data_IF_756062320337
#
_entry.id   IF_756062320337
#
_cell.length_a   1.000
_cell.length_b   1.000
_cell.length_c   1.000
_cell.angle_alpha   90.00
_cell.angle_beta   90.00
_cell.angle_gamma   90.00
#
_symmetry.space_group_name_H-M   'P 1'
#
loop_
_entity.id
_entity.type
_entity.pdbx_description
1 polymer ?
#
# COMPACT_ATOMS: atom_id res chain seq x y z
N UNK A 1 73.46 43.55 -19.84
CA UNK A 1 73.82 44.27 -18.93
C UNK A 1 73.08 43.80 -17.17
N UNK A 2 73.89 43.42 -16.11
CA UNK A 2 73.44 42.96 -14.88
C UNK A 2 73.22 41.68 -14.60
N UNK A 3 74.48 40.89 -14.59
CA UNK A 3 75.10 41.02 -12.81
C UNK A 3 73.66 40.61 -11.88
N UNK A 4 73.93 39.36 -10.99
CA UNK A 4 75.15 39.61 -10.12
C UNK A 4 74.24 38.27 -8.90
N UNK A 5 74.75 37.14 -8.65
CA UNK A 5 75.67 36.69 -7.56
C UNK A 5 74.89 36.02 -6.72
N UNK A 6 75.32 34.39 -6.64
CA UNK A 6 75.60 33.38 -4.94
C UNK A 6 74.52 32.54 -4.14
N UNK A 7 74.88 31.75 -4.17
CA UNK A 7 73.77 30.45 -3.05
C UNK A 7 74.54 30.23 -2.08
N UNK A 8 74.68 29.36 -1.05
CA UNK A 8 73.76 28.34 -0.29
C UNK A 8 73.11 28.43 1.08
N UNK A 9 72.63 27.32 1.78
CA UNK A 9 72.59 26.31 2.94
C UNK A 9 70.86 26.35 3.75
N UNK A 10 70.78 25.00 3.83
CA UNK A 10 70.20 24.26 4.50
C UNK A 10 68.91 24.76 5.21
N UNK A 11 67.91 23.51 5.46
CA UNK A 11 66.68 23.73 6.45
C UNK A 11 66.52 21.84 6.60
N UNK A 12 66.56 21.46 7.48
CA UNK A 12 66.29 20.43 8.05
C UNK A 12 65.39 19.46 7.64
N UNK A 13 65.79 17.90 7.52
CA UNK A 13 64.75 16.45 7.18
C UNK A 13 64.05 16.76 8.86
N UNK A 14 62.57 15.93 8.63
CA UNK A 14 62.66 14.96 9.11
C UNK A 14 61.88 14.49 8.01
N UNK A 15 61.87 13.04 8.06
CA UNK A 15 61.56 11.63 8.15
C UNK A 15 59.90 11.82 8.16
N UNK A 16 59.04 11.38 7.62
CA UNK A 16 57.79 10.69 7.94
C UNK A 16 57.67 9.82 6.49
N UNK A 17 57.55 8.34 6.82
CA UNK A 17 57.61 6.91 5.68
C UNK A 17 56.41 6.76 5.12
N UNK A 18 55.34 6.84 5.35
CA UNK A 18 53.98 5.75 4.77
C UNK A 18 52.48 6.65 5.39
N UNK A 19 52.17 7.74 5.36
CA UNK A 19 50.71 8.92 5.22
C UNK A 19 50.36 8.99 4.16
N UNK A 20 50.34 7.38 2.93
CA UNK A 20 49.66 7.62 1.97
C UNK A 20 48.86 6.76 1.60
N UNK A 21 49.20 5.19 2.20
CA UNK A 21 48.83 3.81 2.12
C UNK A 21 47.45 3.45 2.40
N UNK A 22 47.41 3.84 3.74
CA UNK A 22 46.24 3.70 4.53
C UNK A 22 45.15 4.29 3.74
N UNK A 23 44.98 5.80 3.61
CA UNK A 23 43.41 6.14 3.48
C UNK A 23 43.41 6.10 2.11
N UNK A 24 43.93 5.07 1.04
CA UNK A 24 42.96 4.87 0.19
C UNK A 24 42.42 3.55 0.30
N UNK A 25 43.19 2.24 1.33
CA UNK A 25 42.58 1.36 1.75
C UNK A 25 40.82 1.34 2.15
N UNK A 26 40.76 2.33 3.39
CA UNK A 26 39.78 2.44 3.60
C UNK A 26 38.93 2.25 2.78
N UNK A 27 38.92 3.53 1.75
CA UNK A 27 37.78 4.01 0.89
C UNK A 27 37.50 2.66 -0.28
N UNK A 28 38.35 2.43 -0.52
CA UNK A 28 38.26 1.00 -1.26
C UNK A 28 37.32 -0.02 -1.07
N UNK A 29 37.35 -0.11 0.56
CA UNK A 29 36.59 -1.28 1.01
C UNK A 29 34.88 -0.61 1.35
N UNK A 30 34.76 0.37 1.43
CA UNK A 30 33.57 1.17 1.57
C UNK A 30 32.88 0.90 0.36
N UNK A 31 33.83 0.86 -0.44
CA UNK A 31 33.16 1.08 -1.91
C UNK A 31 32.54 -0.68 -2.20
N UNK A 32 33.21 -1.28 -1.54
CA UNK A 32 32.25 -2.96 -1.85
C UNK A 32 31.33 -3.30 -1.43
N UNK A 33 30.51 -2.59 -0.37
CA UNK A 33 29.09 -2.67 -0.17
C UNK A 33 28.16 -2.96 -1.21
N UNK A 34 27.87 -4.05 -1.26
CA UNK A 34 26.73 -4.63 -2.34
C UNK A 34 25.75 -3.74 -2.07
N UNK A 35 24.96 -2.82 -3.43
CA UNK A 35 23.85 -2.27 -3.59
C UNK A 35 22.53 -2.77 -3.04
N UNK A 36 22.88 -4.30 -2.00
CA UNK A 36 21.51 -4.89 -1.27
C UNK A 36 21.35 -4.65 -0.25
N UNK A 37 22.62 -4.26 0.55
CA UNK A 37 22.51 -4.30 2.06
C UNK A 37 22.03 -3.03 2.48
N UNK A 38 22.18 -1.50 2.01
CA UNK A 38 21.35 -0.46 2.15
C UNK A 38 19.71 -0.57 2.09
N UNK A 39 19.16 -1.01 1.09
CA UNK A 39 17.61 -1.38 0.37
C UNK A 39 17.32 -2.04 0.98
N UNK A 40 17.56 -3.03 1.98
CA UNK A 40 16.24 -3.80 2.32
C UNK A 40 15.47 -3.69 3.37
N UNK A 41 15.63 -3.15 4.55
CA UNK A 41 15.45 -3.21 5.74
C UNK A 41 14.23 -1.80 5.80
N UNK A 42 14.52 -0.56 5.32
CA UNK A 42 13.61 0.38 4.93
C UNK A 42 12.94 0.77 3.60
N UNK A 43 13.01 -0.22 2.79
CA UNK A 43 11.64 -0.53 1.97
C UNK A 43 10.88 -1.08 1.92
N UNK A 44 11.63 -2.29 2.79
CA UNK A 44 10.40 -3.14 3.61
C UNK A 44 9.30 -3.18 4.44
N UNK A 45 9.85 -2.20 5.45
CA UNK A 45 8.88 -1.30 6.85
C UNK A 45 7.69 0.06 5.49
N UNK A 46 8.44 0.55 4.48
CA UNK A 46 7.91 1.75 3.86
C UNK A 46 6.62 0.77 3.10
N UNK A 47 6.76 -0.49 2.18
CA UNK A 47 5.82 -1.14 1.71
C UNK A 47 5.46 -2.12 2.13
N UNK A 48 5.26 -2.35 3.87
CA UNK A 48 4.79 -3.09 4.85
C UNK A 48 3.65 -1.73 5.55
N UNK A 49 4.05 -0.61 5.72
CA UNK A 49 3.19 0.58 6.41
C UNK A 49 2.11 0.74 4.70
N UNK A 50 2.46 0.61 3.79
CA UNK A 50 1.91 1.08 2.55
C UNK A 50 0.55 0.12 2.57
N UNK A 51 1.04 -1.40 2.21
CA UNK A 51 0.03 -2.25 2.44
C UNK A 51 -1.06 -2.53 3.39
N UNK A 52 -0.42 -2.16 4.80
CA UNK A 52 -1.35 -1.79 5.93
C UNK A 52 -2.23 -0.68 6.10
N UNK A 53 -2.42 0.26 5.45
CA UNK A 53 -2.22 1.56 5.47
C UNK A 53 -3.99 1.55 4.18
N UNK A 54 -3.28 0.73 2.80
CA UNK A 54 -4.24 0.30 2.02
C UNK A 54 -5.24 -0.89 2.18
N UNK A 55 -5.02 -1.44 3.24
CA UNK A 55 -6.18 -2.36 3.94
C UNK A 55 -6.85 -2.19 5.15
N UNK A 56 -6.53 -1.17 5.54
CA UNK A 56 -7.77 0.02 6.53
C UNK A 56 -8.20 1.02 5.91
N UNK A 57 -7.79 1.52 4.46
CA UNK A 57 -8.75 2.01 4.20
C UNK A 57 -9.61 1.20 2.95
N UNK A 58 -9.72 0.38 2.65
CA UNK A 58 -10.27 -0.88 2.05
C UNK A 58 -11.27 -1.12 3.04
N UNK A 59 -10.84 -1.48 4.02
CA UNK A 59 -11.85 -2.40 5.32
C UNK A 59 -12.99 -1.32 5.84
N UNK A 60 -12.61 0.10 6.14
CA UNK A 60 -13.58 1.49 6.14
C UNK A 60 -13.96 1.69 4.69
N UNK A 61 -13.53 1.25 3.39
CA UNK A 61 -14.90 1.39 2.51
C UNK A 61 -15.87 0.28 2.40
N UNK A 62 -15.35 -0.83 3.09
CA UNK A 62 -16.63 -1.48 3.22
C UNK A 62 -17.11 -1.39 3.85
N UNK A 63 -17.66 -0.49 5.14
CA UNK A 63 -18.77 -0.38 6.07
C UNK A 63 -19.76 -0.02 5.74
N UNK A 64 -19.56 1.26 5.02
CA UNK A 64 -21.16 1.97 4.27
C UNK A 64 -21.74 0.83 3.01
N UNK A 65 -20.92 -0.11 2.68
CA UNK A 65 -21.55 -0.84 1.23
C UNK A 65 -22.13 -2.15 2.65
N UNK A 66 -21.73 -2.16 3.76
CA UNK A 66 -21.92 -3.42 4.43
C UNK A 66 -23.25 -3.04 5.55
N UNK A 67 -23.41 -1.65 5.65
CA UNK A 67 -24.78 -1.48 6.00
C UNK A 67 -26.08 -1.46 5.21
N UNK A 68 -25.52 -0.85 3.51
CA UNK A 68 -26.69 -0.61 2.94
C UNK A 68 -27.00 -2.54 2.60
N UNK A 69 -26.02 -3.25 2.84
CA UNK A 69 -26.55 -4.89 2.28
C UNK A 69 -27.53 -5.19 3.50
N UNK A 70 -26.90 -5.17 4.85
CA UNK A 70 -27.85 -5.56 6.28
C UNK A 70 -29.03 -4.38 5.76
N UNK A 71 -29.57 -3.29 5.78
CA UNK A 71 -30.56 -2.80 4.87
C UNK A 71 -31.72 -3.51 3.79
N UNK A 72 -30.79 -3.85 2.63
CA UNK A 72 -31.19 -4.45 1.81
C UNK A 72 -31.86 -5.61 2.21
N UNK A 73 -30.87 -7.11 3.02
CA UNK A 73 -31.45 -8.41 3.44
C UNK A 73 -32.36 -8.12 4.49
N UNK A 74 -32.75 -7.15 5.35
CA UNK A 74 -33.87 -6.86 6.23
C UNK A 74 -35.36 -6.29 5.47
N UNK A 75 -35.12 -5.84 4.27
CA UNK A 75 -36.10 -5.52 3.73
C UNK A 75 -36.18 -7.19 2.30
N UNK A 76 -35.74 -7.91 1.88
CA UNK A 76 -35.73 -8.90 1.44
C UNK A 76 -36.39 -9.56 2.16
N UNK A 77 -36.11 -9.86 3.28
CA UNK A 77 -36.23 -11.17 4.60
C UNK A 77 -37.97 -10.43 4.23
N UNK A 78 -38.27 -8.84 5.08
CA UNK A 78 -39.70 -8.88 5.44
C UNK A 78 -40.71 -8.94 4.71
N UNK A 79 -40.31 -8.44 2.89
CA UNK A 79 -40.78 -8.38 1.46
C UNK A 79 -41.51 -10.18 1.22
N UNK A 80 -40.60 -10.62 1.28
CA UNK A 80 -40.19 -12.12 1.06
C UNK A 80 -41.51 -12.84 2.19
N UNK A 81 -41.56 -12.56 3.13
CA UNK A 81 -42.11 -13.08 4.28
C UNK A 81 -43.83 -12.62 3.76
N UNK A 82 -44.01 -11.30 3.86
CA UNK A 82 -45.19 -10.74 3.35
C UNK A 82 -46.01 -11.49 2.44
N UNK A 83 -44.83 -11.66 1.19
CA UNK A 83 -45.33 -11.75 -0.02
C UNK A 83 -45.70 -13.24 -0.13
N UNK A 84 -45.21 -14.54 1.00
CA UNK A 84 -45.65 -15.80 0.95
C UNK A 84 -46.59 -15.79 1.90
N UNK A 85 -47.08 -15.00 2.67
CA UNK A 85 -48.46 -14.81 3.50
C UNK A 85 -49.44 -14.70 2.54
N UNK A 86 -49.46 -13.64 1.63
CA UNK A 86 -50.49 -12.98 0.76
C UNK A 86 -50.91 -13.62 -0.21
N UNK A 87 -50.16 -14.47 -1.15
CA UNK A 87 -50.04 -14.64 -1.95
C UNK A 87 -49.41 -16.64 -1.94
N UNK A 88 -50.01 -17.35 -1.34
CA UNK A 88 -49.36 -18.81 -0.70
C UNK A 88 -48.99 -19.70 -2.00
N UNK A 89 -50.31 -19.46 -3.16
CA UNK A 89 -50.10 -20.55 -4.15
C UNK A 89 -49.02 -19.75 -5.25
N UNK A 90 -48.27 -18.38 -4.77
CA UNK A 90 -46.84 -18.46 -5.98
C UNK A 90 -46.27 -18.79 -5.87
N UNK A 91 -45.38 -19.47 -6.85
CA UNK A 91 -44.01 -19.77 -6.72
C UNK A 91 -43.11 -19.36 -6.38
N UNK A 92 -42.27 -20.05 -5.02
CA UNK A 92 -41.06 -19.35 -3.89
C UNK A 92 -40.42 -18.61 -5.53
N UNK A 93 -39.97 -18.60 -6.51
CA UNK A 93 -39.41 -18.17 -7.12
C UNK A 93 -39.83 -16.57 -7.77
N UNK A 94 -41.01 -16.78 -7.67
CA UNK A 94 -42.61 -15.53 -7.81
C UNK A 94 -41.82 -14.35 -6.94
N UNK A 95 -42.08 -15.20 -5.52
CA UNK A 95 -42.53 -14.16 -4.27
C UNK A 95 -40.56 -13.57 -3.99
N UNK A 96 -39.57 -14.63 -4.44
CA UNK A 96 -37.98 -14.27 -4.27
C UNK A 96 -37.89 -12.68 -5.34
N UNK A 97 -38.15 -13.25 -6.78
CA UNK A 97 -38.16 -11.76 -7.51
C UNK A 97 -38.78 -10.82 -7.28
N UNK A 98 -40.25 -10.54 -6.67
CA UNK A 98 -40.84 -9.77 -6.30
C UNK A 98 -40.35 -9.01 -4.77
N UNK A 99 -40.09 -10.05 -4.14
CA UNK A 99 -39.48 -9.50 -2.94
C UNK A 99 -37.75 -8.29 -3.18
N UNK A 100 -36.90 -9.07 -4.10
CA UNK A 100 -35.66 -8.48 -4.69
C UNK A 100 -36.11 -7.09 -5.83
N UNK A 101 -37.04 -7.18 -6.62
CA UNK A 101 -37.50 -5.69 -7.58
C UNK A 101 -38.13 -4.65 -6.03
N UNK A 102 -39.28 -4.75 -5.29
CA UNK A 102 -39.66 -4.11 -4.55
C UNK A 102 -38.36 -3.49 -3.49
N UNK A 103 -37.51 -4.19 -3.10
CA UNK A 103 -36.67 -3.43 -2.49
C UNK A 103 -35.18 -3.03 -2.91
N UNK A 104 -35.53 -2.74 -4.25
CA UNK A 104 -34.48 -2.15 -5.66
C UNK A 104 -35.38 -0.78 -5.49
N UNK A 105 -36.75 -0.75 -4.90
CA UNK A 105 -37.68 0.48 -5.73
C UNK A 105 -38.48 0.18 -7.08
N UNK A 106 -38.28 -0.82 -7.31
CA UNK A 106 -39.48 -1.40 -8.65
C UNK A 106 -41.32 -1.09 -8.22
N UNK A 107 -41.60 -0.75 -8.90
CA UNK A 107 -43.12 -0.76 -8.97
C UNK A 107 -43.89 -2.76 -9.08
N UNK A 108 -44.89 -2.54 -8.67
CA UNK A 108 -45.30 -4.06 -8.16
C UNK A 108 -45.53 -5.31 -9.06
N UNK A 109 -46.01 -4.39 -10.57
CA UNK A 109 -46.92 -5.52 -11.52
C UNK A 109 -45.58 -6.80 -12.04
N UNK A 110 -45.39 -7.66 -11.19
CA UNK A 110 -45.22 -8.96 -11.80
C UNK A 110 -46.36 -9.73 -12.54
N UNK A 111 -46.53 -10.50 -13.28
CA UNK A 111 -47.45 -10.94 -13.69
C UNK A 111 -47.61 -12.49 -12.95
N UNK A 112 -48.77 -12.89 -12.55
CA UNK A 112 -48.98 -14.12 -11.49
C UNK A 112 -50.05 -14.60 -13.16
N UNK A 113 -49.70 -15.70 -12.90
CA UNK A 113 -50.06 -16.98 -13.56
C UNK A 113 -51.06 -17.82 -12.71
#
# INVERSE_FOLDING_TARGET
MSDSWHPPMTVQKPLSDNVSTSLQDSDRKEQNLNPIEGFGSHSYVVLATLCTVSLIVIAWSLVPISRQATRWNGCFQESFRWDRKTFPTDPQLVSKLWATRYCNGGSLSIPRE
#
